data_IF_049826175396
#
_entry.id   IF_049826175396
#
_cell.length_a   1.000
_cell.length_b   1.000
_cell.length_c   1.000
_cell.angle_alpha   90.00
_cell.angle_beta   90.00
_cell.angle_gamma   90.00
#
_symmetry.space_group_name_H-M   'P 1'
#
loop_
_entity.id
_entity.type
_entity.pdbx_description
1 polymer ?
#
# COMPACT_ATOMS: atom_id res chain seq x y z
N UNK A 1 -25.91 -18.30 -18.49
CA UNK A 1 -25.00 -18.26 -18.55
C UNK A 1 -23.59 -17.79 -18.60
N UNK A 2 -23.43 -16.77 -17.67
CA UNK A 2 -21.92 -15.61 -18.15
C UNK A 2 -21.11 -16.40 -18.65
N UNK A 3 -20.43 -15.54 -19.51
CA UNK A 3 -19.35 -16.32 -20.44
C UNK A 3 -18.12 -16.06 -19.73
N UNK A 4 -17.78 -16.84 -19.15
CA UNK A 4 -16.74 -16.22 -18.87
C UNK A 4 -14.99 -16.77 -19.02
N UNK A 5 -14.99 -16.71 -20.40
CA UNK A 5 -13.66 -16.71 -21.65
C UNK A 5 -13.55 -15.51 -22.28
N UNK A 6 -13.95 -14.17 -21.72
CA UNK A 6 -13.55 -12.92 -22.04
C UNK A 6 -13.18 -11.87 -21.03
N UNK A 7 -11.74 -12.83 -20.47
CA UNK A 7 -11.12 -11.68 -19.28
C UNK A 7 -10.35 -10.26 -20.11
N UNK A 8 -11.05 -9.10 -19.40
CA UNK A 8 -11.10 -7.59 -19.65
C UNK A 8 -9.78 -7.23 -19.00
N UNK A 9 -8.41 -8.26 -19.64
CA UNK A 9 -6.88 -8.04 -19.24
C UNK A 9 -6.14 -7.18 -20.12
N UNK A 10 -5.91 -6.27 -19.84
CA UNK A 10 -4.74 -5.79 -20.92
C UNK A 10 -3.78 -6.50 -20.68
N UNK A 11 -2.75 -6.85 -21.83
CA UNK A 11 -1.23 -7.14 -21.96
C UNK A 11 -0.50 -7.29 -20.74
N UNK A 12 -0.66 -5.86 -19.97
CA UNK A 12 0.15 -5.35 -18.77
C UNK A 12 -0.32 -6.03 -17.83
N UNK A 13 -1.90 -6.52 -17.38
CA UNK A 13 -1.90 -7.75 -16.28
C UNK A 13 -1.94 -7.23 -15.06
N UNK A 14 -2.11 -6.20 -14.52
CA UNK A 14 -1.92 -5.99 -13.13
C UNK A 14 -2.52 -4.95 -12.77
N UNK A 15 -3.52 -3.75 -13.09
CA UNK A 15 -3.65 -2.33 -12.67
C UNK A 15 -4.95 -2.84 -12.10
N UNK A 16 -5.63 -3.24 -11.99
CA UNK A 16 -7.09 -3.16 -11.03
C UNK A 16 -7.07 -4.25 -9.65
N UNK A 17 -6.67 -5.60 -9.99
CA UNK A 17 -5.95 -6.79 -8.67
C UNK A 17 -5.44 -5.74 -7.64
N UNK A 18 -4.23 -5.26 -8.38
CA UNK A 18 -3.70 -4.14 -7.17
C UNK A 18 -4.03 -3.07 -6.64
N UNK A 19 -5.12 -2.34 -7.44
CA UNK A 19 -5.33 -1.30 -6.53
C UNK A 19 -6.80 -1.77 -5.82
N UNK A 20 -7.22 -3.16 -5.84
CA UNK A 20 -8.45 -3.31 -4.75
C UNK A 20 -7.38 -3.79 -3.41
N UNK A 21 -6.37 -4.60 -4.23
CA UNK A 21 -5.26 -5.07 -3.25
C UNK A 21 -5.50 -4.15 -2.07
N UNK A 22 -4.54 -3.09 -2.60
CA UNK A 22 -4.23 -1.87 -1.97
C UNK A 22 -5.01 -1.16 -0.93
N UNK A 23 -6.51 -1.07 -1.58
CA UNK A 23 -7.36 -0.47 -0.58
C UNK A 23 -8.01 -1.13 0.04
N UNK A 24 -8.13 -2.43 0.11
CA UNK A 24 -8.86 -3.68 1.34
C UNK A 24 -7.17 -3.58 2.24
N UNK A 25 -6.38 -3.62 2.30
CA UNK A 25 -5.56 -3.45 3.23
C UNK A 25 -5.33 -2.28 3.95
N UNK A 26 -5.23 -1.26 2.85
CA UNK A 26 -5.08 0.30 3.55
C UNK A 26 -6.77 0.43 4.48
N UNK A 27 -7.77 0.26 4.24
CA UNK A 27 -9.15 0.32 5.01
C UNK A 27 -9.26 -0.71 6.03
N UNK A 28 -8.69 -1.88 5.85
CA UNK A 28 -8.71 -3.16 7.19
C UNK A 28 -7.39 -2.50 8.51
N UNK A 29 -6.49 -2.22 7.98
CA UNK A 29 -5.50 -2.02 8.68
C UNK A 29 -6.01 0.06 9.85
N UNK A 30 -6.71 0.58 9.05
CA UNK A 30 -7.77 2.33 9.20
C UNK A 30 -8.66 1.14 10.24
N UNK A 31 -9.09 0.71 10.33
CA UNK A 31 -10.52 0.37 11.02
C UNK A 31 -10.13 -0.80 11.93
N UNK A 32 -8.96 -1.28 11.74
CA UNK A 32 -8.35 -2.20 13.06
C UNK A 32 -7.78 -1.52 13.97
N UNK A 33 -6.95 -0.58 13.68
CA UNK A 33 -5.79 0.51 14.77
C UNK A 33 -6.79 1.30 15.51
N UNK A 34 -7.25 2.29 14.33
CA UNK A 34 -7.78 3.76 14.37
C UNK A 34 -9.51 3.34 14.71
N UNK A 35 -10.02 3.32 15.88
CA UNK A 35 -11.60 3.29 16.34
C UNK A 35 -11.95 4.67 16.08
N UNK A 36 -11.19 6.28 16.07
CA UNK A 36 -11.23 7.48 15.37
C UNK A 36 -10.28 8.03 14.77
N UNK A 37 -10.26 8.19 13.48
CA UNK A 37 -9.56 8.83 12.55
C UNK A 37 -9.55 9.80 12.63
N UNK A 38 -8.51 10.85 13.06
CA UNK A 38 -8.37 12.21 13.02
C UNK A 38 -8.50 12.61 11.45
N UNK A 39 -9.02 13.78 11.27
CA UNK A 39 -8.70 13.81 9.69
C UNK A 39 -7.25 14.53 9.23
N UNK A 40 -6.56 15.44 10.51
CA UNK A 40 -5.07 15.81 10.51
C UNK A 40 -4.26 14.38 9.99
N UNK A 41 -4.45 13.46 10.42
CA UNK A 41 -3.69 12.26 10.86
C UNK A 41 -3.52 11.43 9.14
N UNK A 42 -5.23 11.30 8.38
CA UNK A 42 -5.20 10.69 7.47
C UNK A 42 -4.33 10.89 6.41
N UNK A 43 -4.05 12.05 5.66
CA UNK A 43 -2.15 12.07 4.82
C UNK A 43 -1.17 11.10 5.12
N UNK A 44 -1.02 11.46 6.65
CA UNK A 44 0.17 9.95 7.22
C UNK A 44 0.08 8.59 6.57
N UNK A 45 -1.16 8.37 7.44
CA UNK A 45 -1.72 7.15 7.32
C UNK A 45 -1.57 6.62 5.94
N UNK A 46 -2.05 7.09 4.63
CA UNK A 46 -2.11 6.64 3.62
C UNK A 46 -0.46 6.77 3.14
N UNK A 47 0.39 7.58 3.26
CA UNK A 47 1.46 7.59 2.92
C UNK A 47 2.19 5.99 3.81
N UNK A 48 2.24 5.63 4.97
CA UNK A 48 2.70 4.68 5.44
C UNK A 48 2.11 3.31 4.73
N UNK A 49 0.65 3.48 4.44
CA UNK A 49 -0.03 2.05 3.71
C UNK A 49 0.35 2.20 2.08
N UNK A 50 0.64 2.97 1.58
CA UNK A 50 1.26 3.36 0.37
C UNK A 50 2.80 2.48 0.55
N UNK A 51 3.73 3.47 1.48
CA UNK A 51 5.03 2.52 1.39
C UNK A 51 5.18 0.81 1.82
N UNK A 52 4.23 0.54 2.54
CA UNK A 52 4.17 -0.46 2.84
C UNK A 52 3.69 -1.86 2.45
N UNK A 53 2.92 -0.99 0.94
CA UNK A 53 1.79 -2.05 0.33
C UNK A 53 3.34 -1.85 -1.24
N UNK A 54 3.67 -1.19 -1.49
CA UNK A 54 4.91 -1.29 -2.51
C UNK A 54 6.06 -2.11 -1.98
N UNK A 55 6.41 -2.28 -0.04
CA UNK A 55 7.89 -2.53 0.27
C UNK A 55 7.27 -4.13 0.88
N UNK A 56 5.62 -4.30 0.45
CA UNK A 56 5.29 -5.34 1.04
C UNK A 56 5.99 -7.09 1.17
N UNK A 57 6.90 -7.37 -0.21
CA UNK A 57 7.31 -8.16 -0.53
C UNK A 57 8.75 -8.34 0.16
N UNK A 58 9.37 -7.58 0.51
CA UNK A 58 10.58 -7.32 1.92
C UNK A 58 10.47 -8.10 2.85
N UNK A 59 11.06 -9.29 2.57
CA UNK A 59 11.08 -9.66 4.34
C UNK A 59 11.63 -8.46 5.34
N UNK A 60 12.79 -8.25 5.46
CA UNK A 60 13.55 -7.52 6.54
C UNK A 60 13.27 -5.90 6.42
N UNK A 61 11.78 -5.67 6.80
CA UNK A 61 11.53 -4.41 6.79
C UNK A 61 12.46 -3.52 7.48
N UNK A 62 13.20 -3.59 8.53
CA UNK A 62 13.92 -3.09 9.56
C UNK A 62 14.93 -2.90 8.65
N UNK A 63 15.99 -3.40 7.61
CA UNK A 63 16.69 -3.02 6.77
C UNK A 63 16.47 -2.56 5.74
N UNK A 64 15.27 -2.26 5.33
CA UNK A 64 14.69 -1.41 4.21
C UNK A 64 14.80 0.06 4.87
N UNK A 65 14.34 0.26 5.93
CA UNK A 65 14.16 1.51 6.41
C UNK A 65 15.54 2.31 6.19
N UNK A 66 16.30 1.23 7.55
CA UNK A 66 17.05 2.23 7.56
C UNK A 66 18.24 2.25 6.28
N UNK A 67 18.19 1.58 5.12
CA UNK A 67 18.46 2.07 3.94
C UNK A 67 18.13 3.11 3.14
N UNK A 68 16.55 3.08 3.46
CA UNK A 68 16.33 4.48 3.08
C UNK A 68 16.44 6.06 3.54
N UNK A 69 16.70 5.43 4.75
CA UNK A 69 17.25 7.04 5.93
C UNK A 69 18.67 7.26 5.68
N UNK A 70 19.28 6.40 5.16
CA UNK A 70 21.00 6.46 4.68
C UNK A 70 21.07 7.15 3.51
N UNK A 71 20.00 7.39 2.51
CA UNK A 71 19.94 7.60 1.30
C UNK A 71 19.66 9.14 0.95
N UNK A 72 18.56 9.59 2.30
CA UNK A 72 17.97 10.75 2.29
C UNK A 72 19.04 11.59 3.58
N UNK A 73 19.77 12.35 2.81
CA UNK A 73 20.77 13.47 4.07
C UNK A 73 19.70 13.81 4.54
N UNK A 74 19.82 14.22 6.03
CA UNK A 74 19.40 14.54 6.86
C UNK A 74 19.27 16.50 6.75
N UNK A 75 18.30 16.91 5.90
CA UNK A 75 17.53 18.02 6.11
C UNK A 75 17.85 18.82 7.49
N UNK A 76 18.86 19.38 8.12
CA UNK A 76 19.11 20.07 9.05
C UNK A 76 18.61 21.17 8.51
#
# INVERSE_FOLDING_TARGET
>A
MINHNNEFVSDEGDHINNMEGYWRLSKHKLYARHHKISRKYLPHYLAESDFKFNHRFHTDFIRLILSKFIQVPLRG
#
